data_IF_733102490101
#
_entry.id   IF_733102490101
#
_cell.length_a   1.000
_cell.length_b   1.000
_cell.length_c   1.000
_cell.angle_alpha   90.00
_cell.angle_beta   90.00
_cell.angle_gamma   90.00
#
_symmetry.space_group_name_H-M   'P 1'
#
loop_
_entity.id
_entity.type
_entity.pdbx_description
1 polymer ?
#
# COMPACT_ATOMS: atom_id res chain seq x y z
N UNK A 1 -11.55 -13.25 3.12
CA UNK A 1 -10.95 -14.28 2.13
C UNK A 1 -9.99 -15.01 2.93
N UNK A 2 -9.83 -16.21 2.21
CA UNK A 2 -8.18 -16.64 2.78
C UNK A 2 -7.02 -15.86 2.76
N UNK A 3 -6.21 -15.42 3.69
CA UNK A 3 -4.88 -14.71 2.90
C UNK A 3 -4.34 -15.70 2.33
N UNK A 4 -3.23 -15.51 1.28
CA UNK A 4 -2.12 -16.21 0.57
C UNK A 4 -1.13 -15.44 1.52
N UNK A 5 -0.54 -15.53 2.81
CA UNK A 5 0.64 -15.75 3.26
C UNK A 5 1.69 -17.15 2.39
N UNK A 6 2.27 -16.63 1.33
CA UNK A 6 3.42 -17.41 0.86
C UNK A 6 4.49 -17.43 2.18
N UNK A 7 4.96 -18.50 2.71
CA UNK A 7 6.29 -18.74 3.28
C UNK A 7 7.62 -18.46 2.34
N UNK A 8 8.01 -17.43 2.73
CA UNK A 8 9.83 -17.10 2.02
C UNK A 8 10.26 -18.51 1.71
N UNK A 9 10.64 -18.52 0.24
CA UNK A 9 11.31 -19.38 -0.31
C UNK A 9 12.40 -19.01 -0.24
N UNK A 10 13.21 -19.03 1.01
CA UNK A 10 14.91 -19.21 1.26
C UNK A 10 15.83 -17.95 1.18
N UNK A 11 16.47 -18.19 1.51
CA UNK A 11 17.21 -16.44 1.37
C UNK A 11 17.73 -15.85 -0.15
N UNK A 12 17.34 -14.77 0.01
CA UNK A 12 17.39 -13.74 -1.50
C UNK A 12 15.89 -13.57 -2.07
N UNK A 13 15.04 -14.26 -1.75
CA UNK A 13 13.25 -14.46 -2.36
C UNK A 13 12.56 -12.77 -1.67
N UNK A 14 11.96 -12.24 -2.92
CA UNK A 14 10.92 -10.94 -2.23
C UNK A 14 10.02 -11.71 -1.84
N UNK A 15 9.50 -10.79 -0.48
CA UNK A 15 7.85 -11.75 0.40
C UNK A 15 7.05 -10.42 -0.49
N UNK A 16 5.70 -11.20 -0.27
CA UNK A 16 4.69 -10.67 -0.72
C UNK A 16 3.06 -10.95 0.59
N UNK A 17 3.00 -9.94 0.75
CA UNK A 17 1.78 -9.89 1.44
C UNK A 17 0.61 -9.16 0.91
N UNK A 18 -0.64 -9.57 0.71
CA UNK A 18 -1.48 -9.45 0.28
C UNK A 18 -2.98 -9.72 0.91
N UNK A 19 -4.19 -8.55 0.50
CA UNK A 19 -5.21 -9.19 0.72
C UNK A 19 -6.19 -8.79 0.07
N UNK A 20 -7.64 -9.15 0.13
CA UNK A 20 -8.71 -9.18 -0.99
C UNK A 20 -9.47 -8.02 -0.86
N UNK A 21 -9.40 -6.97 0.02
CA UNK A 21 -10.20 -5.85 0.27
C UNK A 21 -9.78 -4.57 -0.49
N UNK A 22 -10.83 -3.80 -0.92
CA UNK A 22 -11.12 -3.19 -2.09
C UNK A 22 -10.10 -1.33 -1.21
N UNK A 23 -9.30 -0.76 -1.94
CA UNK A 23 -8.56 -1.31 -3.47
C UNK A 23 -7.70 -2.77 -2.87
N UNK A 24 -7.57 -3.50 -3.73
CA UNK A 24 -6.55 -4.49 -3.60
C UNK A 24 -5.08 -3.44 -3.74
N UNK A 25 -4.09 -4.23 -2.23
CA UNK A 25 -3.51 -3.47 -1.79
C UNK A 25 -2.58 -4.84 -1.16
N UNK A 26 -1.02 -4.87 -1.68
CA UNK A 26 -0.09 -5.43 -1.03
C UNK A 26 1.25 -4.66 -0.45
N UNK A 27 1.75 -5.73 0.09
CA UNK A 27 3.06 -5.24 0.75
C UNK A 27 4.21 -5.92 -0.40
N UNK A 28 5.39 -5.13 -0.64
CA UNK A 28 6.38 -6.25 -1.59
C UNK A 28 7.76 -5.62 -0.56
N UNK A 29 8.55 -6.57 -0.19
CA UNK A 29 9.40 -6.92 0.77
C UNK A 29 10.52 -7.00 -0.40
N UNK A 30 11.89 -6.42 -0.12
CA UNK A 30 12.60 -6.12 -1.40
C UNK A 30 13.90 -7.17 -0.64
N UNK A 31 14.26 -8.50 -1.81
CA UNK A 31 15.63 -9.34 -0.91
C UNK A 31 16.93 -8.44 -0.78
N UNK A 32 17.34 -8.47 0.72
CA UNK A 32 18.80 -7.88 0.90
C UNK A 32 18.75 -6.38 1.26
N UNK A 33 17.67 -6.02 1.80
CA UNK A 33 17.00 -4.35 2.16
C UNK A 33 16.31 -4.56 3.24
N UNK A 34 16.56 -3.50 3.85
CA UNK A 34 15.94 -3.75 5.96
C UNK A 34 14.74 -3.17 5.76
N UNK A 35 14.15 -4.02 6.66
CA UNK A 35 12.27 -4.39 6.23
C UNK A 35 11.65 -3.31 6.55
N UNK A 36 12.59 -2.05 6.63
CA UNK A 36 12.30 -0.81 6.81
C UNK A 36 10.81 -0.19 6.44
N UNK A 37 9.76 0.34 6.28
CA UNK A 37 8.88 1.25 5.82
C UNK A 37 8.93 1.70 5.01
N UNK A 38 8.40 1.55 3.70
CA UNK A 38 8.64 2.58 2.43
C UNK A 38 10.02 2.80 2.15
N UNK A 39 10.98 1.52 2.15
CA UNK A 39 12.40 1.28 2.08
C UNK A 39 12.32 -0.07 1.49
N UNK A 40 12.44 -1.06 2.46
CA UNK A 40 12.55 -2.90 1.65
C UNK A 40 11.46 -3.20 2.00
N UNK A 41 10.44 -2.38 2.63
CA UNK A 41 8.94 -3.01 2.81
C UNK A 41 7.96 -2.00 2.24
N UNK A 42 7.77 -2.49 0.72
CA UNK A 42 7.27 -1.24 0.13
C UNK A 42 5.61 -1.69 -0.44
N UNK A 43 4.86 -0.81 0.25
CA UNK A 43 3.22 -0.67 -0.17
C UNK A 43 2.83 -0.71 -1.62
N UNK A 44 1.84 -1.83 -2.61
CA UNK A 44 1.52 -1.84 -3.48
C UNK A 44 0.00 -1.28 -3.37
N UNK A 45 -0.11 -0.60 -4.43
CA UNK A 45 -1.96 -0.13 -4.56
C UNK A 45 -2.36 -0.17 -5.99
N UNK A 46 -3.40 -1.55 -6.27
CA UNK A 46 -4.16 -1.15 -7.61
C UNK A 46 -5.31 -0.43 -7.54
N UNK A 47 -5.48 0.44 -8.60
CA UNK A 47 -6.16 1.63 -9.26
C UNK A 47 -7.14 0.73 -9.94
N UNK A 48 -7.91 -0.10 -10.01
CA UNK A 48 -9.01 -0.41 -11.25
C UNK A 48 -10.19 0.64 -11.96
N UNK A 49 -10.31 1.63 -11.04
CA UNK A 49 -11.10 2.58 -11.31
C UNK A 49 -10.87 3.82 -10.99
N UNK A 50 -10.39 5.17 -11.18
CA UNK A 50 -9.62 6.59 -11.18
C UNK A 50 -10.78 7.14 -10.15
N UNK A 51 -11.96 6.69 -10.88
CA UNK A 51 -13.05 7.72 -10.10
C UNK A 51 -13.78 7.30 -8.65
N UNK A 52 -13.49 6.22 -8.01
CA UNK A 52 -13.63 5.36 -6.89
C UNK A 52 -12.92 5.53 -6.15
N UNK A 53 -13.36 5.06 -4.81
CA UNK A 53 -13.03 5.13 -3.52
C UNK A 53 -12.09 6.47 -3.40
N UNK A 54 -10.78 6.82 -2.50
CA UNK A 54 -10.08 7.50 -2.63
C UNK A 54 -9.25 8.25 -3.98
N UNK A 55 -9.18 7.93 -4.71
CA UNK A 55 -8.88 8.01 -6.42
C UNK A 55 -8.46 9.39 -6.68
N UNK A 56 -9.84 9.96 -6.55
CA UNK A 56 -10.19 11.13 -7.17
C UNK A 56 -9.07 12.07 -5.71
N UNK A 57 -9.29 11.92 -4.71
CA UNK A 57 -8.42 12.66 -3.91
C UNK A 57 -6.93 12.84 -3.32
N UNK A 58 -6.48 12.20 -4.63
CA UNK A 58 -4.88 11.45 -4.29
C UNK A 58 -4.37 12.90 -4.27
N UNK A 59 -4.49 13.73 -4.87
CA UNK A 59 -3.62 14.86 -5.39
C UNK A 59 -3.56 15.70 -3.85
N UNK A 60 -5.12 16.09 -3.45
CA UNK A 60 -5.06 16.52 -1.80
C UNK A 60 -4.34 15.87 -0.49
N UNK A 61 -4.88 14.29 -0.64
CA UNK A 61 -3.63 13.71 0.22
C UNK A 61 -2.54 13.34 0.25
N UNK A 62 -1.65 13.72 -1.10
CA UNK A 62 -0.31 14.04 -0.91
C UNK A 62 0.09 15.40 -0.88
N UNK A 63 -0.90 16.57 -0.96
CA UNK A 63 -0.38 17.96 -0.66
C UNK A 63 -0.53 18.15 0.64
N UNK A 64 -0.65 17.21 1.58
CA UNK A 64 -0.47 17.30 3.39
C UNK A 64 0.48 16.51 4.08
N UNK A 65 1.42 15.88 3.18
CA UNK A 65 2.34 15.39 3.02
C UNK A 65 3.52 16.02 3.07
N UNK A 66 4.19 16.30 4.35
CA UNK A 66 5.22 17.39 4.78
C UNK A 66 6.78 16.30 4.13
N UNK A 67 6.65 17.05 2.64
CA UNK A 67 7.93 16.61 1.91
C UNK A 67 8.48 17.70 1.09
N UNK A 68 9.47 17.75 0.87
CA UNK A 68 10.09 19.07 0.12
C UNK A 68 9.81 18.69 -1.77
N UNK A 69 9.75 17.40 -2.29
CA UNK A 69 9.60 16.57 -3.48
C UNK A 69 9.50 15.83 -3.53
N UNK A 70 8.62 14.73 -4.21
CA UNK A 70 8.15 13.49 -4.97
C UNK A 70 9.19 13.43 -6.37
N UNK A 71 9.44 12.11 -6.43
CA UNK A 71 10.34 11.43 -7.47
C UNK A 71 9.48 10.70 -7.96
N UNK A 72 9.14 10.72 -9.02
CA UNK A 72 8.29 9.57 -9.94
C UNK A 72 9.34 8.73 -10.71
N UNK A 73 9.27 7.37 -10.64
CA UNK A 73 10.18 6.29 -11.48
C UNK A 73 8.55 5.57 -12.12
N UNK A 74 8.89 5.27 -13.54
CA UNK A 74 8.23 4.65 -13.84
C UNK A 74 8.76 3.23 -13.95
N UNK A 75 7.95 1.86 -14.05
CA UNK A 75 8.95 0.53 -13.99
C UNK A 75 10.36 0.92 -13.24
N UNK A 76 10.36 1.01 -12.12
CA UNK A 76 11.82 1.13 -11.29
C UNK A 76 12.40 -0.44 -12.04
N UNK A 77 13.83 -0.62 -11.99
CA UNK A 77 14.30 -1.62 -12.02
C UNK A 77 14.46 -2.68 -11.42
N UNK A 78 14.89 -1.30 -9.83
CA UNK A 78 15.30 -2.48 -8.66
C UNK A 78 13.76 -3.18 -8.03
N UNK A 79 12.59 -2.62 -8.57
CA UNK A 79 11.30 -3.14 -8.04
C UNK A 79 10.72 -4.07 -8.85
N UNK A 80 10.86 -3.72 -10.75
CA UNK A 80 10.11 -4.58 -11.44
C UNK A 80 10.20 -5.94 -11.36
N UNK A 81 11.27 -6.65 -11.19
CA UNK A 81 11.52 -8.09 -11.35
C UNK A 81 10.61 -8.76 -10.07
N UNK A 82 11.02 -8.14 -9.03
CA UNK A 82 10.08 -9.07 -7.71
C UNK A 82 8.64 -8.38 -8.11
N UNK A 83 8.01 -7.33 -8.29
CA UNK A 83 7.03 -6.77 -8.38
C UNK A 83 6.15 -7.61 -9.68
N UNK A 84 6.76 -7.82 -10.21
CA UNK A 84 6.36 -9.00 -11.95
C UNK A 84 6.27 -10.10 -11.36
N UNK A 85 6.98 -10.83 -10.55
CA UNK A 85 7.00 -12.12 -10.15
C UNK A 85 5.89 -12.47 -8.99
N UNK A 86 5.81 -11.54 -8.47
CA UNK A 86 4.77 -11.58 -7.47
C UNK A 86 3.38 -11.33 -7.73
N UNK A 87 3.19 -10.46 -8.58
CA UNK A 87 1.62 -9.55 -9.25
C UNK A 87 1.50 -10.86 -9.90
N UNK A 88 2.25 -11.33 -10.74
CA UNK A 88 1.38 -12.51 -11.77
C UNK A 88 0.93 -13.82 -10.90
N UNK A 89 1.90 -14.09 -9.84
CA UNK A 89 1.13 -15.07 -8.68
C UNK A 89 0.36 -15.24 -7.95
N UNK A 90 0.08 -13.82 -7.86
CA UNK A 90 -1.53 -13.16 -6.95
C UNK A 90 -2.03 -12.36 -8.02
N UNK A 91 -2.12 -13.17 -9.57
CA UNK A 91 -3.42 -13.03 -10.30
C UNK A 91 -3.75 -11.24 -9.98
N UNK A 92 -2.62 -10.53 -9.98
CA UNK A 92 -2.74 -9.31 -10.05
C UNK A 92 -3.28 -8.49 -11.56
N UNK A 93 -4.17 -7.49 -11.79
CA UNK A 93 -5.12 -7.56 -12.62
C UNK A 93 -4.29 -6.79 -14.00
N UNK A 94 -2.83 -6.05 -13.68
CA UNK A 94 -2.18 -5.35 -14.24
C UNK A 94 -0.63 -4.95 -13.39
N UNK A 95 -0.02 -5.14 -14.42
CA UNK A 95 2.15 -5.37 -14.11
C UNK A 95 2.54 -3.96 -13.96
N UNK A 96 2.03 -2.98 -14.79
CA UNK A 96 2.48 -1.74 -15.02
C UNK A 96 2.53 -0.51 -13.79
N UNK A 97 3.93 -0.20 -13.62
CA UNK A 97 3.91 -0.29 -12.09
C UNK A 97 4.63 1.54 -12.45
N UNK A 98 4.29 2.21 -11.23
CA UNK A 98 5.24 3.84 -11.04
C UNK A 98 5.35 3.81 -9.61
N UNK A 99 6.67 3.86 -9.17
CA UNK A 99 7.29 4.35 -8.00
C UNK A 99 7.43 5.29 -7.59
N UNK A 100 6.43 6.24 -6.42
CA UNK A 100 7.12 7.51 -5.99
C UNK A 100 8.17 7.57 -4.93
N UNK A 101 8.87 8.26 -4.55
CA UNK A 101 10.02 8.04 -3.82
C UNK A 101 10.14 9.98 -3.02
N UNK A 102 10.20 9.89 -1.77
CA UNK A 102 10.29 11.29 -1.03
C UNK A 102 11.51 11.52 -1.08
N UNK A 103 11.83 13.18 -1.50
CA UNK A 103 12.75 13.30 -1.51
C UNK A 103 13.14 14.97 -0.51
N UNK A 104 13.95 14.87 0.69
CA UNK A 104 13.65 15.62 1.31
C UNK A 104 12.54 15.22 2.28
N UNK A 105 13.12 16.30 3.43
CA UNK A 105 11.77 16.58 4.41
C UNK A 105 11.67 14.98 5.69
N UNK A 106 10.60 14.83 6.71
CA UNK A 106 10.75 14.44 7.49
C UNK A 106 10.97 12.95 6.89
N UNK A 107 10.04 12.20 5.41
CA UNK A 107 9.73 11.42 5.39
C UNK A 107 10.65 10.45 3.89
N UNK A 108 11.82 11.56 4.21
CA UNK A 108 12.93 10.97 3.14
C UNK A 108 13.04 9.76 2.68
N UNK A 109 13.10 9.52 1.43
CA UNK A 109 13.65 8.31 1.01
C UNK A 109 12.41 7.38 1.23
N UNK A 110 11.43 7.94 1.68
CA UNK A 110 9.84 6.97 1.57
C UNK A 110 9.68 6.64 0.23
N UNK A 111 9.50 5.21 -0.26
CA UNK A 111 9.11 4.88 -1.42
C UNK A 111 7.68 3.93 -1.29
N UNK A 112 6.26 4.08 -2.15
CA UNK A 112 5.40 3.37 -2.33
C UNK A 112 5.02 3.11 -3.94
N UNK A 113 3.77 2.29 -4.15
CA UNK A 113 4.13 1.77 -5.73
C UNK A 113 2.03 1.57 -5.94
N UNK A 114 2.07 2.43 -6.98
CA UNK A 114 0.92 2.53 -7.45
C UNK A 114 0.98 1.67 -8.73
N UNK A 115 0.18 0.54 -9.06
CA UNK A 115 -0.32 0.02 -10.31
C UNK A 115 -1.26 0.45 -11.09
N UNK A 116 -1.47 0.56 -12.04
CA UNK A 116 -2.87 0.63 -12.49
C UNK A 116 -2.52 0.25 -14.58
N UNK A 117 -3.39 0.10 -15.43
CA UNK A 117 -3.34 0.35 -16.98
C UNK A 117 -3.28 1.56 -17.66
N UNK A 118 -3.27 2.69 -16.51
CA UNK A 118 -3.19 3.90 -17.28
C UNK A 118 -1.77 4.86 -16.34
N UNK A 119 -1.05 5.65 -16.65
CA UNK A 119 -0.32 6.67 -16.15
C UNK A 119 -1.09 7.39 -14.95
N UNK A 120 -2.17 8.21 -15.77
CA UNK A 120 -2.78 9.05 -14.21
C UNK A 120 -3.73 8.27 -13.13
N UNK A 121 -4.03 6.87 -13.52
CA UNK A 121 -4.27 6.31 -12.41
C UNK A 121 -3.25 5.19 -11.70
N UNK A 122 -2.18 5.13 -12.48
CA UNK A 122 -1.03 4.65 -11.03
C UNK A 122 -0.25 5.68 -10.64
N UNK A 123 -0.29 7.16 -10.72
CA UNK A 123 0.23 8.42 -10.47
C UNK A 123 -1.04 8.42 -9.23
N UNK A 124 -2.24 8.39 -9.30
CA UNK A 124 -3.52 8.55 -8.29
C UNK A 124 -2.84 7.15 -7.22
N UNK A 125 -2.75 5.96 -7.45
CA UNK A 125 -2.66 4.99 -6.53
C UNK A 125 -1.18 4.92 -5.86
N UNK A 126 -0.37 5.49 -6.58
CA UNK A 126 0.72 5.16 -5.64
C UNK A 126 1.08 6.87 -5.03
N UNK A 127 0.46 7.75 -5.34
CA UNK A 127 0.11 8.81 -3.92
C UNK A 127 -0.47 8.05 -2.82
N UNK A 128 -1.91 7.82 -3.22
CA UNK A 128 -2.56 7.37 -2.25
C UNK A 128 -1.77 6.47 -1.10
N UNK A 129 -0.78 5.18 -1.56
CA UNK A 129 0.14 4.23 -1.18
C UNK A 129 1.34 5.10 -0.44
N UNK A 130 1.99 5.88 -0.86
CA UNK A 130 2.94 7.02 -0.30
C UNK A 130 2.13 7.86 0.93
N UNK A 131 1.21 8.39 0.65
CA UNK A 131 0.57 8.78 2.30
C UNK A 131 0.00 7.93 3.46
N UNK A 132 -0.29 6.75 2.49
CA UNK A 132 -0.46 5.66 3.88
C UNK A 132 0.18 4.98 4.18
N UNK A 133 1.53 4.82 3.45
CA UNK A 133 2.94 4.06 4.04
C UNK A 133 3.35 5.08 4.88
N UNK A 134 2.98 6.56 4.91
CA UNK A 134 3.95 7.90 5.95
C UNK A 134 3.19 7.65 7.06
N UNK A 135 1.67 7.62 7.25
CA UNK A 135 0.57 7.30 8.23
C UNK A 135 0.96 6.34 8.66
N UNK A 136 1.27 5.15 8.36
CA UNK A 136 1.54 3.72 8.54
C UNK A 136 3.13 3.74 9.96
N UNK A 137 3.98 4.55 9.38
CA UNK A 137 5.03 5.15 9.97
C UNK A 137 5.11 5.72 11.34
N UNK A 138 3.75 6.91 11.12
CA UNK A 138 3.56 7.87 12.50
C UNK A 138 2.82 7.24 13.36
N UNK A 139 3.66 6.66 14.40
CA UNK A 139 2.27 5.62 15.58
C UNK A 139 1.76 6.22 15.98
N UNK A 140 2.03 7.82 16.34
CA UNK A 140 1.18 8.78 16.91
C UNK A 140 0.65 10.40 16.15
N UNK A 141 0.39 10.42 14.73
CA UNK A 141 0.46 11.09 14.21
C UNK A 141 -1.07 12.11 14.09
N UNK A 142 -1.17 13.26 13.79
CA UNK A 142 -2.35 14.13 13.92
C UNK A 142 -2.98 13.66 12.73
N UNK A 143 -4.45 13.91 12.91
CA UNK A 143 -5.19 13.01 11.69
C UNK A 143 -5.71 14.20 10.95
N UNK A 144 -5.51 13.85 9.47
CA UNK A 144 -5.81 14.30 8.63
C UNK A 144 -7.12 14.24 8.46
N UNK A 145 -8.26 14.94 8.10
CA UNK A 145 -9.09 15.52 8.14
C UNK A 145 -9.63 14.66 6.41
N UNK A 146 -10.13 14.04 6.64
CA UNK A 146 -10.37 13.09 5.13
C UNK A 146 -11.55 13.87 4.59
N UNK A 147 -10.97 14.32 3.22
CA UNK A 147 -11.09 14.80 2.23
C UNK A 147 -12.89 14.03 1.93
N UNK A 148 -13.17 13.09 1.57
CA UNK A 148 -14.44 12.38 1.30
C UNK A 148 -15.59 12.04 2.73
N UNK A 149 -14.80 12.63 3.65
CA UNK A 149 -16.11 12.41 4.66
C UNK A 149 -16.27 11.20 5.32
N UNK A 150 -15.86 9.91 5.28
CA UNK A 150 -15.89 8.82 5.52
C UNK A 150 -14.54 8.45 6.58
N UNK A 151 -14.33 7.51 7.26
CA UNK A 151 -13.57 6.95 7.62
C UNK A 151 -12.42 6.24 6.80
N UNK A 152 -13.40 5.90 5.87
CA UNK A 152 -12.25 5.00 4.52
C UNK A 152 -10.68 5.24 4.39
N UNK A 153 -10.06 6.22 4.55
CA UNK A 153 -8.61 6.65 4.55
C UNK A 153 -8.02 5.89 5.92
N UNK A 154 -8.68 6.70 7.34
CA UNK A 154 -8.14 5.57 8.47
C UNK A 154 -8.48 4.40 8.07
N UNK A 155 -9.49 3.64 7.81
CA UNK A 155 -9.51 2.31 8.09
C UNK A 155 -8.25 1.40 7.30
N UNK A 156 -8.08 2.01 5.99
CA UNK A 156 -7.14 1.99 4.90
C UNK A 156 -5.69 1.99 5.70
N UNK A 157 -5.37 3.31 6.51
CA UNK A 157 -4.13 3.22 6.74
C UNK A 157 -3.71 1.72 7.79
N UNK A 158 -4.84 1.59 8.46
CA UNK A 158 -4.75 0.50 9.63
C UNK A 158 -4.97 -0.72 9.16
N UNK A 159 -5.15 -0.77 7.90
CA UNK A 159 -4.76 -2.28 7.50
C UNK A 159 -3.24 -1.86 6.33
N UNK A 160 -2.99 -0.98 5.96
CA UNK A 160 -1.68 -0.68 5.50
C UNK A 160 -0.64 -0.68 6.68
N UNK A 161 -0.71 -0.83 8.03
CA UNK A 161 -0.45 -0.72 9.17
C UNK A 161 0.27 -2.39 9.40
N UNK A 162 -0.83 -2.93 9.10
CA UNK A 162 -1.20 -4.12 9.61
C UNK A 162 -0.07 -4.99 8.71
N UNK A 163 -0.72 -4.91 7.26
CA UNK A 163 0.20 -5.58 6.00
C UNK A 163 1.94 -4.99 6.01
N UNK A 164 2.28 -4.13 6.50
CA UNK A 164 3.81 -3.43 6.74
C UNK A 164 4.03 -4.03 7.98
N UNK A 165 3.41 -4.44 8.98
CA UNK A 165 4.20 -4.91 10.66
C UNK A 165 4.22 -6.54 9.83
N UNK A 166 3.71 -7.22 8.96
CA UNK A 166 3.89 -8.53 8.61
C UNK A 166 2.90 -9.09 9.11
N UNK A 167 1.74 -8.37 9.64
CA UNK A 167 0.51 -9.29 10.70
C UNK A 167 -0.41 -9.42 9.24
N UNK A 168 -0.74 -10.22 8.39
CA UNK A 168 -1.81 -10.59 7.66
C UNK A 168 -2.89 -10.24 8.44
N UNK A 169 -3.81 -9.37 7.89
CA UNK A 169 -5.49 -8.62 8.68
C UNK A 169 -5.86 -9.66 9.27
N UNK A 170 -5.57 -10.80 10.03
CA UNK A 170 -6.40 -11.66 10.67
C UNK A 170 -7.69 -11.15 11.09
N UNK A 171 -8.67 -11.94 9.91
CA UNK A 171 -9.63 -11.80 10.11
C UNK A 171 -10.55 -11.30 11.31
N UNK A 172 -10.59 -11.03 12.28
CA UNK A 172 -11.22 -10.75 13.48
C UNK A 172 -12.63 -11.20 13.10
N UNK A 173 -13.02 -12.78 13.26
CA UNK A 173 -14.69 -13.04 12.89
C UNK A 173 -15.13 -11.78 14.25
N UNK A 174 -15.77 -11.15 13.58
CA UNK A 174 -16.73 -10.15 14.14
C UNK A 174 -17.87 -11.38 14.94
N UNK A 175 -17.68 -12.51 15.73
CA UNK A 175 -18.64 -13.44 15.96
C UNK A 175 -19.79 -12.10 16.67
N UNK A 176 -20.37 -11.54 16.02
CA UNK A 176 -21.60 -11.24 16.63
C UNK A 176 -22.88 -12.45 17.52
N UNK A 177 -22.06 -12.33 18.65
CA UNK A 177 -23.06 -13.12 19.54
C UNK A 177 -24.54 -13.08 19.67
N UNK A 178 -24.85 -13.54 18.37
CA UNK A 178 -26.83 -13.82 18.86
C UNK A 178 -27.09 -14.23 19.81
N UNK A 179 -27.29 -13.31 20.84
CA UNK A 179 -27.68 -14.14 22.32
C UNK A 179 -28.89 -14.65 21.97
N UNK A 180 -29.24 -16.25 22.09
CA UNK A 180 -30.44 -16.76 22.36
C UNK A 180 -31.52 -16.38 23.07
N UNK A 181 -32.33 -15.77 23.26
CA UNK A 181 -33.51 -15.50 24.18
C UNK A 181 -34.40 -16.60 24.01
N UNK A 182 -35.35 -17.44 24.82
CA UNK A 182 -36.03 -18.52 24.94
C UNK A 182 -36.76 -18.45 24.64
#
# INVERSE_FOLDING_TARGET
GPFVVRAPCGPGESEWLTDDLQPRAAVLRLPGVDRDLGIGALLCICCEDRSSWLFPWAADLVSHLPCDRVHEQEEDPRIQPHFVAQGLRANWPCLLSLTLTVIGGPHANLRAVGVATNAKSRQRAARVALVATARARQQHGAFIENPCGENTFREFVQRAQTLLAGQGAASSAHTCGGAGTA
#
